data_IF_694572131876
#
_entry.id   IF_694572131876
#
_cell.length_a   1.000
_cell.length_b   1.000
_cell.length_c   1.000
_cell.angle_alpha   90.00
_cell.angle_beta   90.00
_cell.angle_gamma   90.00
#
_symmetry.space_group_name_H-M   'P 1'
#
loop_
_entity.id
_entity.type
_entity.pdbx_description
1 polymer ?
#
# COMPACT_ATOMS: atom_id res chain seq x y z
N UNK A 1 -10.59 44.74 25.31
CA UNK A 1 -10.20 43.13 25.49
C UNK A 1 -10.01 42.32 24.28
N UNK A 2 -8.89 42.07 23.47
CA UNK A 2 -9.16 41.74 22.54
C UNK A 2 -8.27 39.79 23.05
N UNK A 3 -9.31 39.31 22.41
CA UNK A 3 -9.24 37.77 22.53
C UNK A 3 -8.44 37.22 21.15
N UNK A 4 -7.49 37.29 21.08
CA UNK A 4 -6.91 36.40 20.20
C UNK A 4 -7.39 35.40 19.34
N UNK A 5 -7.30 35.23 18.13
CA UNK A 5 -8.00 34.23 17.05
C UNK A 5 -6.73 32.95 17.65
N UNK A 6 -7.26 31.76 18.05
CA UNK A 6 -6.50 30.80 18.39
C UNK A 6 -5.58 30.29 17.15
N UNK A 7 -4.66 29.80 17.13
CA UNK A 7 -3.46 29.60 16.32
C UNK A 7 -3.93 28.10 15.43
N UNK A 8 -4.41 27.75 14.44
CA UNK A 8 -4.28 26.87 13.31
C UNK A 8 -3.42 25.89 13.78
N UNK A 9 -4.50 25.06 14.44
CA UNK A 9 -3.72 23.54 14.37
C UNK A 9 -3.01 22.83 13.51
N UNK A 10 -1.80 22.92 13.29
CA UNK A 10 -1.04 22.14 12.27
C UNK A 10 -1.31 20.70 12.78
N UNK A 11 -1.68 20.08 11.61
CA UNK A 11 -2.34 18.67 11.76
C UNK A 11 -1.00 17.86 11.37
N UNK A 12 -0.19 18.21 13.31
CA UNK A 12 1.22 16.97 12.98
C UNK A 12 0.57 15.85 12.56
N UNK A 13 1.24 14.97 11.51
CA UNK A 13 1.00 13.79 11.05
C UNK A 13 0.24 12.56 12.26
N UNK A 14 -0.18 11.73 11.92
CA UNK A 14 -1.21 11.03 12.64
C UNK A 14 -0.22 10.55 12.73
N UNK A 15 -0.25 10.01 14.36
CA UNK A 15 0.03 8.20 15.09
C UNK A 15 -0.43 7.22 14.53
N UNK A 16 -0.24 6.01 13.85
CA UNK A 16 -1.09 5.62 12.88
C UNK A 16 -1.88 4.09 13.42
N UNK A 17 -2.43 4.38 14.64
CA UNK A 17 -3.19 3.46 15.19
C UNK A 17 -4.56 3.55 15.60
N UNK A 18 -5.52 3.84 14.89
CA UNK A 18 -7.01 4.10 15.11
C UNK A 18 -7.40 5.95 14.37
N UNK A 19 -6.53 6.22 13.85
CA UNK A 19 -7.04 7.63 13.84
C UNK A 19 -7.81 7.31 12.35
N UNK A 20 -9.28 8.07 12.36
CA UNK A 20 -10.24 8.29 10.60
C UNK A 20 -10.02 9.52 10.04
N UNK A 21 -9.97 9.55 8.84
CA UNK A 21 -10.22 10.86 8.00
C UNK A 21 -11.49 11.25 7.34
N UNK A 22 -11.79 11.40 6.85
CA UNK A 22 -12.64 11.75 5.71
C UNK A 22 -12.08 12.06 4.13
N UNK A 23 -12.20 11.33 3.49
CA UNK A 23 -11.91 11.15 1.49
C UNK A 23 -12.53 11.65 1.43
N UNK A 24 -11.84 12.82 0.57
CA UNK A 24 -12.64 14.38 0.03
C UNK A 24 -13.01 14.04 -0.82
N UNK A 25 -13.08 12.88 -1.76
CA UNK A 25 -13.46 12.32 -3.20
C UNK A 25 -14.57 11.95 -2.93
N UNK A 26 -15.03 10.89 -1.80
CA UNK A 26 -15.89 9.45 -1.75
C UNK A 26 -16.80 10.06 -0.45
N UNK A 27 -16.57 10.96 0.46
CA UNK A 27 -16.90 12.02 1.65
C UNK A 27 -17.11 10.48 3.09
N UNK A 28 -16.59 9.66 2.73
CA UNK A 28 -16.72 8.44 3.86
C UNK A 28 -15.39 8.67 4.82
N UNK A 29 -15.93 8.45 6.08
CA UNK A 29 -15.01 8.32 6.74
C UNK A 29 -14.06 6.56 7.07
N UNK A 30 -12.68 6.79 6.65
CA UNK A 30 -12.25 5.17 7.05
C UNK A 30 -10.56 5.92 7.89
N UNK A 31 -9.83 4.45 8.16
CA UNK A 31 -8.91 4.39 8.76
C UNK A 31 -7.96 4.89 7.86
N UNK A 32 -6.72 5.50 8.54
CA UNK A 32 -5.67 6.60 7.48
C UNK A 32 -4.77 5.15 6.99
N UNK A 33 -4.76 4.11 7.26
CA UNK A 33 -4.28 3.01 6.48
C UNK A 33 -4.88 2.95 5.09
N UNK A 34 -6.54 3.34 5.38
CA UNK A 34 -7.09 3.24 3.68
C UNK A 34 -6.88 4.43 2.69
N UNK A 35 -5.92 4.88 3.41
CA UNK A 35 -6.17 6.73 2.56
C UNK A 35 -5.15 6.89 2.25
N UNK A 36 -4.47 7.99 1.42
CA UNK A 36 -3.41 8.62 0.57
C UNK A 36 -3.94 9.80 0.98
N UNK A 37 -2.68 10.92 2.09
CA UNK A 37 -2.69 12.03 2.48
C UNK A 37 -1.93 12.49 1.30
N UNK A 38 -2.74 13.73 0.78
CA UNK A 38 -1.53 14.85 -0.11
C UNK A 38 -1.42 16.38 0.54
N UNK A 39 -0.36 16.89 0.41
CA UNK A 39 -0.21 18.08 0.85
C UNK A 39 0.00 19.02 -0.10
N UNK A 40 -0.01 20.68 -0.08
CA UNK A 40 0.44 21.42 -1.30
C UNK A 40 2.01 21.53 -1.06
N UNK A 41 2.78 21.23 -2.10
CA UNK A 41 4.05 22.08 -1.83
C UNK A 41 4.28 23.22 -2.56
N UNK A 42 5.51 23.41 -2.05
CA UNK A 42 6.27 24.72 -2.56
C UNK A 42 5.63 25.54 -3.89
N UNK A 43 5.87 24.87 -4.67
CA UNK A 43 5.40 25.37 -6.19
C UNK A 43 3.42 25.15 -6.55
N UNK A 44 3.07 25.44 -4.98
CA UNK A 44 1.97 25.32 -5.50
C UNK A 44 0.84 24.23 -5.63
N UNK A 45 1.72 22.87 -6.25
CA UNK A 45 1.38 21.65 -6.61
C UNK A 45 0.57 20.87 -5.25
N UNK A 46 -0.44 19.36 -5.97
CA UNK A 46 -0.96 18.57 -4.75
C UNK A 46 0.62 17.15 -5.11
N UNK A 47 1.06 17.02 -4.01
CA UNK A 47 2.10 15.91 -3.76
C UNK A 47 1.60 15.16 -2.65
N UNK A 48 1.97 13.52 -3.24
CA UNK A 48 1.35 12.33 -2.11
C UNK A 48 2.53 12.29 -0.80
N UNK A 49 1.65 12.20 0.03
CA UNK A 49 2.62 12.36 1.66
C UNK A 49 2.33 10.87 2.21
N UNK A 50 2.89 10.06 1.41
CA UNK A 50 2.53 8.31 1.73
C UNK A 50 3.41 8.40 3.37
N UNK A 51 4.26 8.76 3.70
CA UNK A 51 5.01 8.79 5.38
C UNK A 51 4.02 9.48 6.00
N UNK A 52 3.61 10.36 5.30
CA UNK A 52 2.81 11.56 6.98
C UNK A 52 4.00 12.54 7.30
N UNK A 53 4.83 12.90 6.60
CA UNK A 53 5.63 13.86 6.93
C UNK A 53 6.18 14.96 6.31
N UNK A 54 5.66 15.02 5.24
CA UNK A 54 5.44 16.71 4.78
C UNK A 54 4.49 17.58 5.49
N UNK A 55 4.91 19.14 5.92
CA UNK A 55 4.21 19.83 6.48
C UNK A 55 3.22 20.32 5.53
N UNK A 56 2.33 21.25 6.32
CA UNK A 56 1.31 21.70 5.71
C UNK A 56 -0.48 21.06 5.90
N UNK A 57 -1.22 21.81 5.68
CA UNK A 57 -3.00 20.99 6.33
C UNK A 57 -2.68 19.60 4.80
N UNK A 58 -3.09 18.83 5.62
CA UNK A 58 -3.50 17.49 4.46
C UNK A 58 -4.62 17.49 3.74
N UNK A 59 -4.82 16.41 2.54
CA UNK A 59 -6.33 16.61 1.87
C UNK A 59 -5.85 14.65 1.80
N UNK A 60 -7.32 14.20 1.91
CA UNK A 60 -6.86 12.44 2.51
C UNK A 60 -8.12 12.08 0.82
N UNK A 61 -7.26 11.21 -0.01
CA UNK A 61 -8.01 10.62 -0.39
C UNK A 61 -8.11 9.14 -0.33
N UNK A 62 -9.09 8.18 -0.54
CA UNK A 62 -9.35 6.88 -0.78
C UNK A 62 -8.44 6.38 -1.32
N UNK A 63 -6.84 5.14 -0.82
CA UNK A 63 -6.22 4.42 -1.51
C UNK A 63 -6.38 3.47 -2.98
N UNK A 64 -7.17 4.39 -3.50
CA UNK A 64 -7.80 3.28 -5.15
C UNK A 64 -7.76 4.96 -6.27
N UNK A 65 -7.14 4.11 -7.07
CA UNK A 65 -6.71 5.04 -8.12
C UNK A 65 -8.13 5.50 -8.81
N UNK A 66 -9.24 4.87 -8.89
CA UNK A 66 -10.87 5.20 -8.87
C UNK A 66 -10.83 6.49 -8.25
N UNK A 67 -10.77 6.46 -6.92
CA UNK A 67 -11.38 7.54 -5.65
C UNK A 67 -9.97 8.98 -6.21
N UNK A 68 -8.93 8.74 -6.27
CA UNK A 68 -8.06 9.59 -6.81
C UNK A 68 -8.18 10.59 -8.14
N UNK A 69 -9.14 9.72 -9.44
CA UNK A 69 -9.50 10.05 -10.58
C UNK A 69 -10.62 10.52 -10.21
N UNK A 70 -11.57 10.34 -9.20
CA UNK A 70 -13.04 11.16 -9.03
C UNK A 70 -12.89 12.33 -8.06
N UNK A 71 -11.36 12.23 -7.17
CA UNK A 71 -10.89 13.94 -6.72
C UNK A 71 -10.09 14.68 -7.53
N UNK A 72 -9.60 14.26 -8.76
CA UNK A 72 -9.00 15.29 -9.52
C UNK A 72 -10.10 15.57 -10.58
N UNK A 73 -11.40 15.23 -11.09
CA UNK A 73 -12.39 14.85 -11.95
C UNK A 73 -13.46 16.52 -10.96
N UNK A 74 -13.42 16.13 -9.95
CA UNK A 74 -14.69 16.26 -9.08
C UNK A 74 -13.75 18.21 -8.42
N UNK A 75 -12.47 18.60 -8.95
CA UNK A 75 -11.96 19.70 -8.37
C UNK A 75 -11.61 19.45 -6.38
N UNK A 76 -11.99 18.22 -6.35
CA UNK A 76 -12.53 17.94 -4.44
C UNK A 76 -10.95 18.69 -3.96
N UNK A 77 -9.37 18.57 -4.21
CA UNK A 77 -8.44 18.77 -4.03
C UNK A 77 -8.70 20.73 -3.41
N UNK A 78 -9.19 21.74 -4.44
CA UNK A 78 -9.17 22.87 -3.97
C UNK A 78 -10.00 22.86 -2.98
N UNK A 79 -11.01 22.35 -3.05
CA UNK A 79 -12.22 22.17 -1.48
C UNK A 79 -11.89 22.09 -0.33
N UNK A 80 -11.41 20.50 -0.29
CA UNK A 80 -10.06 19.95 0.79
C UNK A 80 -9.25 21.38 0.88
N UNK A 81 -8.14 21.42 0.43
CA UNK A 81 -7.62 22.60 0.82
C UNK A 81 -8.19 24.47 1.23
N UNK A 82 -9.08 24.57 0.71
CA UNK A 82 -9.34 25.38 1.21
C UNK A 82 -8.97 27.07 0.22
N UNK A 83 -8.19 26.68 -0.94
CA UNK A 83 -7.56 27.37 -1.94
C UNK A 83 -7.06 26.78 -2.83
N UNK A 84 -6.77 27.45 -4.13
CA UNK A 84 -6.36 26.58 -5.91
C UNK A 84 -4.96 26.32 -5.23
N UNK A 85 -5.33 25.20 -6.01
CA UNK A 85 -4.48 23.67 -5.86
C UNK A 85 -3.91 23.46 -7.83
N UNK A 86 -2.75 23.30 -8.21
CA UNK A 86 -2.26 22.92 -9.46
C UNK A 86 -2.41 21.33 -9.06
N UNK A 87 -2.74 20.43 -9.90
CA UNK A 87 -2.64 19.08 -10.25
C UNK A 87 -2.27 18.99 -10.92
N UNK A 88 -1.01 18.18 -11.31
CA UNK A 88 -0.32 17.30 -11.69
C UNK A 88 -0.99 16.65 -12.90
N UNK A 89 -0.78 16.65 -14.32
CA UNK A 89 -1.58 15.84 -15.35
C UNK A 89 -0.84 14.35 -14.94
N UNK A 90 0.09 13.65 -14.05
CA UNK A 90 0.69 12.70 -13.82
C UNK A 90 0.24 12.62 -12.41
N UNK A 91 -0.37 12.95 -11.77
CA UNK A 91 -0.53 12.85 -10.26
C UNK A 91 -0.91 11.41 -10.11
N UNK A 92 -1.54 10.80 -10.59
CA UNK A 92 -2.25 9.25 -10.70
C UNK A 92 -0.85 8.32 -10.71
N UNK A 93 -0.45 8.36 -11.51
CA UNK A 93 1.10 8.18 -12.18
C UNK A 93 2.23 8.22 -10.64
N UNK A 94 2.19 9.29 -10.56
CA UNK A 94 3.31 9.39 -9.45
C UNK A 94 3.27 8.97 -7.79
N UNK A 95 1.78 8.94 -7.89
CA UNK A 95 1.16 8.51 -6.79
C UNK A 95 1.29 6.77 -6.38
N UNK A 96 0.66 6.20 -7.71
CA UNK A 96 1.21 4.74 -7.71
C UNK A 96 2.75 4.43 -8.02
N UNK A 97 3.24 5.36 -8.82
CA UNK A 97 4.81 4.85 -8.44
C UNK A 97 5.59 5.13 -6.93
N UNK A 98 5.11 5.60 -6.32
CA UNK A 98 5.86 5.82 -5.18
C UNK A 98 5.39 4.81 -4.05
N UNK A 99 3.59 4.28 -4.42
CA UNK A 99 3.68 3.20 -3.55
C UNK A 99 4.58 1.89 -3.68
N UNK A 100 4.92 1.83 -5.23
CA UNK A 100 5.50 0.93 -6.00
C UNK A 100 6.99 0.68 -4.98
N UNK A 101 7.61 2.06 -5.32
CA UNK A 101 8.83 2.25 -4.47
C UNK A 101 9.08 2.06 -3.00
N UNK A 102 7.65 2.67 -2.37
CA UNK A 102 7.61 1.90 -0.84
C UNK A 102 7.69 0.74 -0.54
N UNK A 103 6.66 -0.15 -1.39
CA UNK A 103 6.55 -1.91 -1.48
C UNK A 103 8.22 -2.27 -1.61
N UNK A 104 8.88 -1.76 -3.01
CA UNK A 104 10.18 -2.72 -3.07
C UNK A 104 11.21 -2.04 -1.93
N UNK A 105 11.18 -0.69 -1.25
CA UNK A 105 12.34 -0.70 -0.27
C UNK A 105 11.75 -1.38 1.21
N UNK A 106 10.66 -1.54 1.13
CA UNK A 106 10.37 -2.46 2.21
C UNK A 106 10.63 -3.70 2.45
N UNK A 107 10.68 -4.65 0.88
CA UNK A 107 11.11 -5.44 0.48
C UNK A 107 12.37 -5.93 0.92
N UNK A 108 13.00 -4.71 0.24
CA UNK A 108 14.84 -4.63 0.35
C UNK A 108 15.33 -5.08 1.30
N UNK A 109 14.48 -4.34 2.30
CA UNK A 109 15.02 -4.59 4.07
C UNK A 109 14.60 -5.46 4.43
N UNK A 110 13.45 -6.44 4.24
CA UNK A 110 13.02 -7.55 4.54
C UNK A 110 14.06 -8.76 3.84
N UNK A 111 14.76 -8.74 2.66
CA UNK A 111 15.57 -9.72 1.84
C UNK A 111 16.86 -9.78 2.44
N UNK A 112 17.69 -8.29 2.98
CA UNK A 112 18.72 -8.17 3.58
C UNK A 112 18.33 -9.16 5.15
N UNK A 113 17.05 -9.12 5.51
CA UNK A 113 17.17 -9.55 7.24
C UNK A 113 16.59 -10.58 6.97
N UNK A 114 16.81 -11.55 5.71
CA UNK A 114 16.48 -12.90 5.48
C UNK A 114 15.06 -13.21 5.54
N UNK A 115 14.17 -12.33 5.84
CA UNK A 115 12.95 -12.76 5.85
C UNK A 115 12.20 -13.17 4.69
N UNK A 116 12.60 -12.97 3.59
CA UNK A 116 12.40 -13.14 1.73
C UNK A 116 13.07 -14.36 1.18
N UNK A 117 12.91 -14.92 0.81
CA UNK A 117 13.17 -16.37 -0.17
C UNK A 117 12.32 -16.31 -1.19
N UNK A 118 13.53 -16.65 -2.22
CA UNK A 118 13.49 -15.89 -3.67
C UNK A 118 13.84 -17.56 -4.36
N UNK A 119 13.38 -17.99 -5.71
CA UNK A 119 12.93 -18.84 -6.76
C UNK A 119 12.49 -20.21 -6.61
N UNK A 120 12.03 -21.02 -7.00
CA UNK A 120 10.55 -22.05 -7.32
C UNK A 120 10.68 -23.23 -6.11
N UNK A 121 12.21 -23.60 -6.05
CA UNK A 121 12.29 -25.25 -6.10
C UNK A 121 12.36 -24.59 -3.81
N UNK A 122 13.41 -23.07 -3.59
CA UNK A 122 13.49 -22.65 -1.88
C UNK A 122 11.88 -22.56 -1.60
N UNK A 123 11.23 -21.41 -2.56
CA UNK A 123 9.88 -21.30 -2.14
C UNK A 123 8.89 -22.59 -2.01
N UNK A 124 8.71 -23.19 -2.79
CA UNK A 124 8.07 -24.57 -2.21
C UNK A 124 8.45 -25.48 -0.98
N UNK A 125 9.99 -25.54 -0.56
CA UNK A 125 10.73 -26.09 -0.09
C UNK A 125 10.30 -25.08 1.84
N UNK A 126 9.78 -23.84 1.68
CA UNK A 126 9.80 -22.86 2.47
C UNK A 126 8.30 -22.91 2.92
N UNK A 127 7.29 -23.16 2.23
CA UNK A 127 5.81 -23.28 2.43
C UNK A 127 5.57 -24.85 3.25
N UNK A 128 6.47 -25.77 3.48
CA UNK A 128 6.48 -26.92 4.21
C UNK A 128 6.70 -26.42 5.61
N UNK A 129 7.80 -25.75 5.85
CA UNK A 129 8.71 -25.44 6.92
C UNK A 129 8.71 -24.43 7.62
N UNK A 130 8.56 -23.09 7.43
CA UNK A 130 8.15 -22.40 7.69
C UNK A 130 7.33 -21.37 7.57
N UNK A 131 6.95 -20.62 8.69
CA UNK A 131 5.99 -19.36 9.22
C UNK A 131 6.28 -18.48 7.85
N UNK A 132 5.09 -18.67 6.48
CA UNK A 132 5.36 -17.98 5.67
C UNK A 132 3.91 -17.21 5.69
N UNK A 133 4.01 -15.89 5.58
CA UNK A 133 3.43 -15.02 5.50
C UNK A 133 2.21 -14.46 4.41
N UNK A 134 3.18 -14.42 3.31
CA UNK A 134 2.89 -14.36 2.29
C UNK A 134 3.44 -14.92 0.95
N UNK A 135 3.04 -15.23 0.13
CA UNK A 135 3.70 -15.74 -1.31
C UNK A 135 3.34 -14.44 -2.58
N UNK A 136 4.52 -14.41 -3.18
CA UNK A 136 4.62 -13.79 -4.26
C UNK A 136 5.16 -14.14 -5.27
N UNK A 137 4.24 -13.59 -6.40
CA UNK A 137 4.49 -14.15 -7.63
C UNK A 137 5.03 -12.51 -8.84
N UNK A 138 5.41 -12.77 -9.25
CA UNK A 138 6.02 -12.08 -10.40
C UNK A 138 4.31 -12.04 -11.99
N UNK A 139 4.00 -10.55 -11.78
CA UNK A 139 2.83 -10.43 -12.44
C UNK A 139 2.59 -11.03 -13.71
N UNK A 140 3.82 -11.54 -14.77
CA UNK A 140 4.13 -12.24 -15.56
C UNK A 140 4.71 -13.63 -15.37
N UNK A 141 4.23 -13.98 -14.61
CA UNK A 141 4.74 -15.14 -14.03
C UNK A 141 4.45 -16.22 -14.97
N UNK A 142 4.87 -17.88 -15.17
CA UNK A 142 4.30 -18.54 -15.32
C UNK A 142 3.10 -19.33 -14.97
N UNK A 143 2.27 -19.33 -15.88
CA UNK A 143 0.85 -20.02 -15.16
C UNK A 143 1.18 -21.88 -14.13
N UNK A 144 2.22 -22.24 -15.01
CA UNK A 144 2.60 -23.39 -14.20
C UNK A 144 3.31 -23.22 -13.05
N UNK A 145 4.39 -22.68 -13.30
CA UNK A 145 4.75 -22.38 -11.75
C UNK A 145 4.47 -21.78 -10.64
N UNK A 146 3.34 -20.64 -10.93
CA UNK A 146 2.20 -20.14 -10.08
C UNK A 146 0.89 -21.42 -9.85
N UNK A 147 0.61 -22.22 -10.67
CA UNK A 147 -0.18 -23.52 -10.59
C UNK A 147 -0.07 -24.00 -9.17
N UNK A 148 1.55 -24.85 -9.63
CA UNK A 148 2.46 -25.35 -8.58
C UNK A 148 2.84 -25.08 -7.29
N UNK A 149 2.99 -24.02 -7.15
CA UNK A 149 3.46 -23.13 -5.61
C UNK A 149 2.07 -22.80 -5.10
N UNK A 150 1.12 -22.48 -5.48
CA UNK A 150 -0.27 -22.48 -5.14
C UNK A 150 -1.05 -23.67 -4.56
N UNK A 151 -0.46 -25.06 -5.67
CA UNK A 151 -1.45 -26.43 -4.91
C UNK A 151 -0.18 -26.64 -4.18
N UNK A 152 0.94 -26.31 -3.88
CA UNK A 152 2.00 -26.28 -2.22
C UNK A 152 1.14 -25.59 -1.28
N UNK A 153 1.02 -24.57 -1.68
CA UNK A 153 0.48 -23.33 -0.46
C UNK A 153 -0.43 -23.75 -0.07
N UNK A 154 -1.70 -24.36 -0.63
CA UNK A 154 -2.91 -24.99 -0.07
C UNK A 154 -2.58 -26.50 0.95
N UNK A 155 -1.94 -27.55 0.92
CA UNK A 155 -1.10 -28.46 1.56
C UNK A 155 -0.86 -27.80 2.67
N UNK A 156 -0.09 -26.44 3.25
CA UNK A 156 0.57 -26.15 4.05
C UNK A 156 -0.45 -25.75 5.28
N UNK A 157 0.21 -25.90 6.47
CA UNK A 157 -0.58 -26.18 8.03
C UNK A 157 -1.44 -24.57 7.20
N UNK A 158 -0.79 -23.65 7.55
CA UNK A 158 -1.16 -22.21 7.57
C UNK A 158 -1.93 -21.75 6.55
N UNK A 159 -2.44 -22.47 5.41
CA UNK A 159 -2.47 -21.56 3.80
C UNK A 159 -3.67 -21.18 4.01
N UNK A 160 -4.83 -21.33 4.75
CA UNK A 160 -6.52 -20.28 4.74
C UNK A 160 -5.89 -18.67 4.96
N UNK A 161 -4.82 -18.56 5.49
CA UNK A 161 -4.52 -17.05 6.13
C UNK A 161 -3.24 -16.16 5.33
N UNK A 162 -2.76 -17.13 4.33
CA UNK A 162 -1.78 -16.78 3.38
C UNK A 162 -1.83 -15.91 1.93
N UNK A 163 -1.94 -14.78 2.22
CA UNK A 163 -2.28 -13.86 0.86
C UNK A 163 -1.25 -14.52 -0.52
N UNK A 164 -1.92 -14.22 -1.76
CA UNK A 164 -0.82 -14.28 -2.40
C UNK A 164 -0.76 -13.19 -3.27
N UNK A 165 0.33 -12.52 -3.51
CA UNK A 165 0.27 -11.58 -4.59
C UNK A 165 0.94 -11.13 -5.92
N UNK A 166 0.45 -10.42 -6.62
CA UNK A 166 0.94 -10.60 -8.20
C UNK A 166 0.71 -9.44 -8.79
N UNK A 167 1.19 -8.22 -8.12
CA UNK A 167 0.97 -7.38 -8.39
C UNK A 167 2.74 -6.63 -8.62
N UNK A 168 3.98 -7.29 -8.70
CA UNK A 168 5.37 -6.71 -8.74
C UNK A 168 5.71 -7.34 -10.02
N UNK A 169 6.67 -7.03 -11.28
CA UNK A 169 6.88 -7.65 -12.25
C UNK A 169 7.90 -8.05 -11.32
N UNK A 170 8.86 -9.40 -12.22
CA UNK A 170 9.83 -9.85 -11.96
C UNK A 170 11.36 -8.63 -11.93
N UNK A 171 11.22 -7.94 -12.81
CA UNK A 171 12.34 -6.90 -12.94
C UNK A 171 12.60 -5.75 -11.31
N UNK A 172 10.84 -5.45 -11.01
CA UNK A 172 11.02 -5.00 -9.91
C UNK A 172 11.11 -5.82 -8.79
N UNK A 173 11.33 -7.34 -8.92
CA UNK A 173 11.65 -8.20 -7.63
C UNK A 173 12.94 -8.59 -7.79
N UNK A 174 13.73 -8.42 -8.30
CA UNK A 174 15.08 -8.02 -9.00
C UNK A 174 15.46 -6.90 -8.51
N UNK A 175 15.15 -6.02 -8.65
CA UNK A 175 15.53 -4.78 -8.13
C UNK A 175 15.83 -4.69 -6.47
N UNK A 176 14.74 -5.29 -6.22
CA UNK A 176 14.25 -5.46 -4.62
C UNK A 176 14.92 -6.09 -4.09
N UNK A 177 15.35 -7.03 -4.27
CA UNK A 177 16.76 -8.34 -3.85
C UNK A 177 17.82 -8.64 -4.04
N UNK A 178 17.89 -7.47 -4.97
CA UNK A 178 19.45 -7.60 -5.01
C UNK A 178 19.88 -8.68 -6.52
N UNK A 179 19.28 -9.96 -6.50
CA UNK A 179 18.96 -10.84 -7.94
C UNK A 179 18.78 -10.83 -8.72
N UNK A 180 19.23 -11.47 -9.91
CA UNK A 180 18.40 -11.78 -11.04
C UNK A 180 17.28 -12.87 -11.37
N UNK A 181 16.01 -12.53 -12.22
CA UNK A 181 15.43 -13.79 -12.28
C UNK A 181 14.53 -14.37 -11.08
N UNK A 182 14.10 -13.22 -10.36
CA UNK A 182 13.18 -13.71 -9.25
C UNK A 182 12.03 -13.65 -9.91
N UNK A 183 11.22 -14.37 -9.49
CA UNK A 183 9.86 -14.49 -10.42
C UNK A 183 8.64 -15.44 -9.42
N UNK A 184 9.42 -15.79 -8.13
CA UNK A 184 8.51 -16.41 -6.93
C UNK A 184 9.22 -16.08 -5.87
N UNK A 185 8.56 -15.24 -4.77
CA UNK A 185 9.27 -15.29 -3.46
C UNK A 185 8.12 -15.89 -2.29
N UNK A 186 8.75 -15.75 -1.47
CA UNK A 186 8.09 -16.48 -0.04
C UNK A 186 8.24 -15.21 1.20
N UNK A 187 7.47 -14.53 2.23
CA UNK A 187 7.65 -13.57 2.79
C UNK A 187 8.10 -14.43 4.13
N UNK A 188 8.39 -14.91 5.28
CA UNK A 188 8.87 -15.33 6.18
C UNK A 188 7.98 -14.47 7.32
N UNK A 189 7.51 -14.57 8.51
CA UNK A 189 7.16 -14.30 9.64
C UNK A 189 8.58 -13.01 10.15
N UNK A 190 8.13 -12.15 10.58
CA UNK A 190 9.54 -11.44 11.42
C UNK A 190 9.18 -9.66 11.55
N UNK A 191 10.54 -8.72 12.47
CA UNK A 191 9.57 -7.82 12.34
C UNK A 191 9.64 -6.93 11.24
N UNK A 192 9.80 -6.97 10.32
CA UNK A 192 9.95 -6.03 9.21
C UNK A 192 8.67 -6.54 8.14
N UNK A 193 8.22 -8.09 8.78
CA UNK A 193 7.49 -8.70 7.25
C UNK A 193 5.76 -8.08 7.17
N UNK A 194 5.37 -7.83 8.78
CA UNK A 194 3.97 -6.68 8.58
C UNK A 194 4.33 -5.73 7.67
N UNK A 195 4.97 -4.96 7.81
CA UNK A 195 5.21 -3.54 6.92
C UNK A 195 5.17 -3.52 5.60
N UNK A 196 6.38 -5.02 5.11
CA UNK A 196 5.69 -5.54 3.67
C UNK A 196 4.33 -5.76 3.26
N UNK A 197 4.30 -6.42 3.97
CA UNK A 197 3.13 -7.05 3.92
C UNK A 197 1.42 -5.75 3.83
N UNK A 198 1.77 -4.87 4.56
CA UNK A 198 1.22 -3.81 4.44
C UNK A 198 1.40 -2.89 3.16
N UNK A 199 2.33 -2.87 2.95
CA UNK A 199 2.59 -2.03 1.17
C UNK A 199 2.42 -2.70 0.63
N UNK A 200 2.65 -3.44 0.30
CA UNK A 200 2.23 -4.83 -0.89
C UNK A 200 0.78 -4.47 -1.38
N UNK A 201 -0.12 -4.56 0.21
CA UNK A 201 -1.64 -4.59 -0.14
C UNK A 201 -2.13 -3.49 -0.53
N UNK A 202 -1.35 -2.05 0.18
CA UNK A 202 -1.78 -1.03 -0.54
C UNK A 202 -1.80 -0.21 -1.48
N UNK A 203 -0.65 -1.18 -2.59
CA UNK A 203 0.14 -0.70 -3.46
C UNK A 203 -1.49 -2.23 -4.84
N UNK A 204 -1.91 -3.09 -3.96
CA UNK A 204 -2.37 -3.73 -4.59
C UNK A 204 -4.13 -2.90 -4.32
N UNK A 205 -4.33 -2.83 -3.45
CA UNK A 205 -5.46 -2.14 -3.08
C UNK A 205 -5.81 -0.90 -4.08
N UNK A 206 -4.67 0.18 -4.58
CA UNK A 206 -4.81 1.12 -5.40
C UNK A 206 -4.45 0.76 -6.50
N UNK A 207 -4.45 -0.63 -7.46
CA UNK A 207 -4.85 -1.00 -8.53
C UNK A 207 -6.42 -1.55 -9.42
N UNK A 208 -6.43 -2.13 -8.04
CA UNK A 208 -7.55 -3.03 -8.07
C UNK A 208 -8.91 -2.30 -7.89
N UNK A 209 -8.74 -1.22 -6.86
CA UNK A 209 -10.05 -0.68 -6.03
C UNK A 209 -10.28 -1.96 -5.15
N UNK A 210 -9.97 -2.88 -4.90
CA UNK A 210 -10.55 -3.53 -3.54
C UNK A 210 -9.96 -3.17 -2.07
N UNK A 211 -11.40 -2.91 -1.63
CA UNK A 211 -10.42 -2.11 -0.33
C UNK A 211 -10.75 -2.90 0.99
N UNK A 212 -10.90 -4.47 0.28
CA UNK A 212 -11.15 -5.83 1.34
C UNK A 212 -12.37 -5.50 1.89
N UNK A 213 -13.69 -6.27 1.73
CA UNK A 213 -14.88 -6.13 3.13
C UNK A 213 -14.19 -7.14 4.21
N UNK A 214 -14.61 -5.67 4.94
CA UNK A 214 -13.97 -6.72 6.54
C UNK A 214 -14.83 -6.63 6.60
N UNK A 215 -14.59 -8.10 7.17
CA UNK A 215 -15.70 -9.47 7.17
C UNK A 215 -16.32 -8.43 8.25
N UNK A 216 -18.03 -8.42 8.21
CA UNK A 216 -18.92 -7.75 8.63
C UNK A 216 -19.26 -8.77 9.96
N UNK A 217 -18.91 -8.93 10.90
CA UNK A 217 -19.64 -9.64 11.84
C UNK A 217 -21.08 -9.02 12.17
N UNK A 218 -21.83 -9.91 11.23
CA UNK A 218 -23.15 -9.89 11.37
C UNK A 218 -23.86 -10.73 12.90
N UNK A 219 -23.68 -10.05 13.85
CA UNK A 219 -24.65 -10.17 14.66
C UNK A 219 -26.28 -10.18 14.10
N UNK A 220 -26.52 -11.55 14.11
CA UNK A 220 -28.10 -11.63 13.91
C UNK A 220 -28.90 -11.74 15.41
N UNK A 221 -29.64 -10.60 15.35
CA UNK A 221 -31.00 -10.36 16.11
C UNK A 221 -31.67 -11.41 16.42
#
# INVERSE_FOLDING_TARGET
MTVLATETELDRGPRDRGVERMCVATRTVRPVADLIRFVVGPDGEAVPDLKHKLPGRGVWVTATQCALEDAVKRKAFGRGFKRDVRLPADLIARTEQLLVRSALEALAIAGKASLVVAGFAKVEATLERKDVIALLHAAEAAADGVRKLDSALRRAPQAVSIPVIRILTSEQLDLALGRPNVVHAALIAGPSSDSVLARLRRLERFRTGDLGQKAGTGVPN
#
